data_IF_628986470005
#
_entry.id   IF_628986470005
#
_cell.length_a   1.000
_cell.length_b   1.000
_cell.length_c   1.000
_cell.angle_alpha   90.00
_cell.angle_beta   90.00
_cell.angle_gamma   90.00
#
_symmetry.space_group_name_H-M   'P 1'
#
loop_
_entity.id
_entity.type
_entity.pdbx_description
1 polymer ?
#
# COMPACT_ATOMS: atom_id res chain seq x y z
N UNK A 1 33.99 -5.91 -6.95
CA UNK A 1 33.00 -5.77 -7.56
C UNK A 1 31.62 -4.80 -6.87
N UNK A 2 31.16 -4.00 -7.79
CA UNK A 2 29.86 -2.99 -7.32
C UNK A 2 28.82 -3.79 -8.12
N UNK A 3 27.71 -3.39 -7.45
CA UNK A 3 26.27 -3.75 -8.07
C UNK A 3 26.20 -3.05 -9.26
N UNK A 4 26.50 -2.08 -9.51
CA UNK A 4 26.32 -1.53 -11.12
C UNK A 4 27.24 -2.20 -12.24
N UNK A 5 28.13 -2.78 -11.36
CA UNK A 5 28.73 -3.79 -12.79
C UNK A 5 28.49 -5.16 -13.10
N UNK A 6 27.11 -5.58 -12.31
CA UNK A 6 26.07 -6.59 -12.65
C UNK A 6 24.67 -6.11 -12.84
N UNK A 7 23.66 -5.71 -12.58
CA UNK A 7 23.11 -5.09 -12.61
C UNK A 7 22.70 -4.09 -13.53
N UNK A 8 22.44 -3.50 -14.89
CA UNK A 8 21.82 -2.39 -16.04
C UNK A 8 20.72 -1.98 -15.09
N UNK A 9 20.96 -0.26 -15.86
CA UNK A 9 19.64 0.55 -15.22
C UNK A 9 18.46 -0.09 -15.84
N UNK A 10 18.31 -1.32 -16.87
CA UNK A 10 16.89 -1.32 -16.86
C UNK A 10 16.77 -2.42 -16.00
N UNK A 11 17.52 -3.50 -15.68
CA UNK A 11 17.19 -4.55 -15.30
C UNK A 11 17.11 -4.04 -13.62
N UNK A 12 17.72 -3.31 -13.15
CA UNK A 12 17.28 -2.17 -11.72
C UNK A 12 15.77 -1.70 -11.96
N UNK A 13 15.53 -0.39 -12.94
CA UNK A 13 14.22 -0.19 -13.64
C UNK A 13 12.94 -1.34 -13.72
N UNK A 14 13.15 -2.67 -14.28
CA UNK A 14 12.13 -3.78 -13.88
C UNK A 14 11.87 -4.27 -12.82
N UNK A 15 12.89 -4.34 -12.14
CA UNK A 15 12.90 -4.61 -10.72
C UNK A 15 12.33 -3.88 -9.59
N UNK A 16 12.33 -2.74 -9.84
CA UNK A 16 11.66 -1.86 -9.34
C UNK A 16 10.06 -1.96 -9.56
N UNK A 17 9.99 -1.62 -11.03
CA UNK A 17 8.36 -2.02 -11.21
C UNK A 17 7.84 -3.22 -11.12
N UNK A 18 8.06 -4.55 -10.72
CA UNK A 18 7.50 -5.32 -10.31
C UNK A 18 7.76 -5.62 -8.63
N UNK A 19 8.67 -5.22 -8.29
CA UNK A 19 8.09 -4.52 -6.53
C UNK A 19 6.88 -3.98 -6.21
N UNK A 20 7.08 -2.99 -7.30
CA UNK A 20 5.69 -2.21 -6.36
C UNK A 20 4.68 -2.50 -6.90
N UNK A 21 4.39 -3.29 -8.41
CA UNK A 21 3.14 -4.12 -8.95
C UNK A 21 2.88 -5.04 -7.91
N UNK A 22 3.82 -5.94 -7.17
CA UNK A 22 4.07 -6.81 -6.11
C UNK A 22 3.21 -6.36 -4.69
N UNK A 23 3.42 -4.74 -4.30
CA UNK A 23 3.28 -4.44 -3.35
C UNK A 23 1.86 -3.70 -3.43
N UNK A 24 1.56 -3.03 -4.86
CA UNK A 24 0.67 -2.63 -4.75
C UNK A 24 -0.82 -3.46 -4.33
N UNK A 25 -0.45 -5.26 -5.19
CA UNK A 25 -1.47 -5.94 -4.36
C UNK A 25 -1.30 -6.53 -4.06
N UNK A 26 -0.49 -6.38 -2.61
CA UNK A 26 -0.74 -6.62 -1.30
C UNK A 26 -1.21 -5.38 -0.35
N UNK A 27 -1.08 -4.16 -0.79
CA UNK A 27 -1.98 -3.07 -0.17
C UNK A 27 -3.18 -3.56 -0.62
N UNK A 28 -3.82 -3.75 -1.28
CA UNK A 28 -5.27 -3.58 -1.77
C UNK A 28 -5.73 -5.01 -1.41
N UNK A 29 -4.75 -6.17 -1.37
CA UNK A 29 -5.55 -7.26 -0.19
C UNK A 29 -5.85 -7.20 1.16
N UNK A 30 -4.75 -6.06 1.92
CA UNK A 30 -5.62 -5.88 3.14
C UNK A 30 -6.63 -4.43 3.27
N UNK A 31 -6.65 -4.05 2.09
CA UNK A 31 -7.25 -2.83 2.20
C UNK A 31 -9.23 -3.74 1.88
N UNK A 32 -9.18 -4.95 0.96
CA UNK A 32 -10.13 -5.96 0.85
C UNK A 32 -10.47 -7.22 2.40
N UNK A 33 -9.29 -7.01 2.79
CA UNK A 33 -9.61 -7.64 4.44
C UNK A 33 -10.22 -7.01 5.19
N UNK A 34 -9.98 -5.82 4.94
CA UNK A 34 -10.29 -4.40 6.45
C UNK A 34 -11.55 -4.60 6.22
N UNK A 35 -11.96 -4.11 4.46
CA UNK A 35 -13.31 -3.52 3.78
C UNK A 35 -14.39 -5.05 4.63
N UNK A 36 -14.00 -6.55 4.73
CA UNK A 36 -14.93 -7.36 5.00
C UNK A 36 -14.88 -7.46 5.85
N UNK A 37 -13.71 -6.79 7.24
CA UNK A 37 -13.54 -7.25 9.09
C UNK A 37 -14.65 -6.27 9.49
N UNK A 38 -14.89 -5.04 8.84
CA UNK A 38 -16.14 -3.99 9.21
C UNK A 38 -16.85 -3.77 8.55
N UNK A 39 -17.41 -4.37 7.32
CA UNK A 39 -18.10 -3.99 6.48
C UNK A 39 -18.27 -2.60 5.86
N UNK A 40 -17.34 -2.34 6.04
CA UNK A 40 -17.23 -0.55 5.26
C UNK A 40 -16.04 0.08 4.48
N UNK A 41 -16.16 0.55 3.98
CA UNK A 41 -15.00 1.58 3.22
C UNK A 41 -13.56 2.28 5.10
N UNK A 42 -12.43 2.61 4.60
CA UNK A 42 -11.91 2.91 5.20
C UNK A 42 -12.25 4.16 5.47
N UNK A 43 -12.41 5.26 4.97
CA UNK A 43 -13.46 6.80 5.22
C UNK A 43 -14.43 6.39 6.09
N UNK A 44 -15.39 5.99 5.79
CA UNK A 44 -16.63 5.39 6.61
C UNK A 44 -16.18 5.15 7.91
N UNK A 45 -15.28 4.33 8.32
CA UNK A 45 -14.57 3.88 9.28
C UNK A 45 -14.04 4.69 10.45
N UNK A 46 -12.93 5.84 9.80
CA UNK A 46 -12.55 7.35 10.06
C UNK A 46 -13.81 7.68 10.59
N UNK A 47 -14.57 8.21 9.64
CA UNK A 47 -15.86 8.98 9.60
C UNK A 47 -16.65 8.50 11.16
N UNK A 48 -16.90 7.28 11.55
CA UNK A 48 -17.40 7.16 12.54
C UNK A 48 -17.10 6.65 13.51
N UNK A 49 -14.97 6.90 13.51
CA UNK A 49 -14.46 6.82 14.93
C UNK A 49 -14.95 5.35 15.47
N UNK A 50 -14.73 4.44 14.60
CA UNK A 50 -14.70 3.11 15.10
C UNK A 50 -13.55 2.65 16.54
N UNK A 51 -12.48 2.88 15.85
CA UNK A 51 -11.69 2.62 16.93
C UNK A 51 -12.46 3.22 18.55
N UNK A 52 -12.77 4.19 18.43
CA UNK A 52 -13.66 5.12 19.72
C UNK A 52 -14.60 4.33 20.03
N UNK A 53 -15.42 3.82 19.29
CA UNK A 53 -16.96 2.98 18.99
C UNK A 53 -16.76 1.41 20.03
N UNK A 54 -15.27 0.96 19.64
CA UNK A 54 -15.31 -0.27 19.98
C UNK A 54 -14.03 -0.01 21.31
N UNK A 55 -13.78 0.97 21.95
CA UNK A 55 -13.74 1.19 23.33
C UNK A 55 -11.63 1.52 23.35
N UNK A 56 -11.20 2.02 21.78
CA UNK A 56 -9.76 1.78 21.56
C UNK A 56 -9.25 0.62 21.64
N UNK A 57 -9.53 -0.78 21.91
CA UNK A 57 -9.12 -1.91 21.88
C UNK A 57 -7.72 -2.15 20.62
N UNK A 58 -6.73 -2.50 21.59
CA UNK A 58 -5.48 -2.64 21.16
C UNK A 58 -6.01 -3.10 19.37
N UNK A 59 -6.68 -4.02 19.02
CA UNK A 59 -6.78 -5.09 17.82
C UNK A 59 -7.36 -4.02 16.61
N UNK A 60 -8.69 -3.25 17.22
CA UNK A 60 -8.92 -2.41 16.33
C UNK A 60 -7.77 -1.04 16.03
N UNK A 61 -7.17 -0.58 16.80
CA UNK A 61 -6.32 -0.23 16.63
C UNK A 61 -5.12 -0.08 15.41
N UNK A 62 -4.79 -1.24 15.76
CA UNK A 62 -3.77 -2.00 15.15
C UNK A 62 -4.04 -1.87 13.52
N UNK A 63 -5.57 -2.63 13.23
CA UNK A 63 -6.22 -2.76 12.31
C UNK A 63 -6.06 -1.42 11.21
N UNK A 64 -6.53 -0.22 12.38
CA UNK A 64 -6.88 1.61 11.80
C UNK A 64 -5.41 1.64 10.94
N UNK A 65 -4.58 1.51 11.92
CA UNK A 65 -3.10 2.01 11.60
C UNK A 65 -2.57 0.90 10.47
N UNK A 66 -2.61 -0.54 10.05
CA UNK A 66 -2.01 -1.32 8.99
C UNK A 66 -3.67 -0.80 7.99
N UNK A 67 -4.24 -0.87 7.83
CA UNK A 67 -5.22 -0.04 6.53
C UNK A 67 -4.93 1.28 6.35
N UNK A 68 -4.87 2.21 7.14
CA UNK A 68 -4.12 3.46 6.80
C UNK A 68 -2.97 3.42 6.15
N UNK A 69 -1.86 2.91 6.63
CA UNK A 69 -1.12 2.71 6.11
C UNK A 69 -0.69 2.10 4.64
N UNK A 70 -1.63 1.26 4.64
CA UNK A 70 -2.09 0.36 3.45
C UNK A 70 -2.44 1.13 2.31
N UNK A 71 -3.06 1.92 2.58
CA UNK A 71 -4.13 3.10 1.26
C UNK A 71 -2.97 4.29 0.97
N UNK A 72 -2.50 4.59 1.82
CA UNK A 72 -1.33 5.86 1.76
C UNK A 72 -0.07 5.21 1.13
N UNK A 73 0.31 3.53 1.17
CA UNK A 73 1.23 2.89 0.62
C UNK A 73 0.68 2.79 -0.88
N UNK A 74 -0.29 2.29 -1.16
CA UNK A 74 -1.26 2.18 -2.18
C UNK A 74 -1.00 3.34 -2.94
N UNK A 75 -1.59 4.98 -2.64
CA UNK A 75 -1.45 5.68 -3.31
C UNK A 75 0.01 6.27 -3.83
N UNK A 76 1.01 6.45 -2.86
CA UNK A 76 2.43 6.75 -3.27
C UNK A 76 3.18 5.61 -3.67
N UNK A 77 2.90 4.08 -3.75
CA UNK A 77 3.68 3.69 -4.83
C UNK A 77 2.55 3.44 -6.11
N UNK A 78 1.47 3.72 -6.91
CA UNK A 78 0.82 3.92 -7.94
C UNK A 78 0.96 5.22 -8.58
N UNK A 79 1.41 6.17 -7.55
CA UNK A 79 1.95 7.78 -8.50
C UNK A 79 3.87 7.27 -8.93
N UNK A 80 4.03 6.51 -8.23
CA UNK A 80 5.65 6.34 -8.37
C UNK A 80 5.90 5.05 -9.82
N UNK A 81 4.85 4.65 -9.48
CA UNK A 81 4.88 3.48 -10.52
C UNK A 81 4.40 4.06 -12.06
N UNK A 82 2.97 4.85 -11.94
CA UNK A 82 2.96 6.05 -12.79
C UNK A 82 3.78 6.94 -13.45
N UNK A 83 4.80 7.47 -12.48
CA UNK A 83 5.91 8.37 -13.29
C UNK A 83 7.02 7.65 -13.75
N UNK A 84 7.57 6.40 -13.57
CA UNK A 84 8.22 5.28 -14.15
C UNK A 84 8.26 5.17 -15.52
N UNK A 85 6.51 4.65 -15.40
CA UNK A 85 6.21 4.46 -16.42
C UNK A 85 6.44 5.12 -17.81
N UNK A 86 5.92 6.51 -17.17
CA UNK A 86 5.58 7.64 -18.38
C UNK A 86 7.15 8.11 -18.35
N UNK A 87 8.63 7.73 -18.01
CA UNK A 87 9.54 8.27 -17.96
C UNK A 87 10.31 7.33 -19.81
N UNK A 88 9.29 6.20 -20.09
CA UNK A 88 9.71 5.78 -21.47
C UNK A 88 9.22 5.70 -22.41
N UNK A 89 8.17 7.18 -22.70
CA UNK A 89 7.36 7.80 -23.79
C UNK A 89 8.74 9.18 -24.09
#
# INVERSE_FOLDING_TARGET
MKLTELITEKELKEMALNEYRRRIVLYRLIDEKMKKKYGMSFEEFEKKNIVKEKGFSWDVEKDAMEWEHALESLRTLTEKLRKIEKIDD
#
